data_IF_846241804416
#
_entry.id   IF_846241804416
#
_cell.length_a   1.000
_cell.length_b   1.000
_cell.length_c   1.000
_cell.angle_alpha   90.00
_cell.angle_beta   90.00
_cell.angle_gamma   90.00
#
_symmetry.space_group_name_H-M   'P 1'
#
loop_
_entity.id
_entity.type
_entity.pdbx_description
1 polymer ?
#
# COMPACT_ATOMS: atom_id res chain seq x y z
N UNK A 1 22.86 93.47 -150.73
CA UNK A 1 23.52 93.49 -149.83
C UNK A 1 22.55 93.21 -148.07
N UNK A 2 21.03 93.30 -148.08
CA UNK A 2 20.79 93.19 -146.86
C UNK A 2 20.75 91.51 -147.18
N UNK A 3 20.32 91.02 -147.77
CA UNK A 3 19.89 89.71 -147.70
C UNK A 3 21.16 88.33 -147.13
N UNK A 4 22.38 88.82 -147.34
CA UNK A 4 23.85 88.08 -147.19
C UNK A 4 24.10 88.99 -145.54
N UNK A 5 23.68 89.46 -144.92
CA UNK A 5 23.58 90.04 -143.97
C UNK A 5 22.79 89.29 -143.01
N UNK A 6 21.62 89.52 -143.26
CA UNK A 6 20.81 88.27 -142.83
C UNK A 6 20.47 87.13 -142.50
N UNK A 7 21.16 86.52 -143.50
CA UNK A 7 21.10 84.65 -143.57
C UNK A 7 22.81 84.81 -142.72
N UNK A 8 23.67 86.07 -142.37
CA UNK A 8 25.11 85.45 -141.49
C UNK A 8 24.34 85.88 -140.01
N UNK A 9 23.52 86.91 -139.93
CA UNK A 9 22.84 86.77 -138.66
C UNK A 9 21.98 85.41 -138.18
N UNK A 10 20.97 85.37 -139.12
CA UNK A 10 20.12 84.28 -139.26
C UNK A 10 21.12 82.97 -138.38
N UNK A 11 21.95 82.46 -139.04
CA UNK A 11 23.17 81.37 -138.76
C UNK A 11 24.01 81.79 -137.50
N UNK A 12 24.22 83.45 -137.65
CA UNK A 12 24.79 83.18 -135.92
C UNK A 12 24.41 82.96 -135.08
N UNK A 13 22.69 83.82 -135.08
CA UNK A 13 21.69 83.47 -133.85
C UNK A 13 21.28 81.84 -134.27
N UNK A 14 21.11 81.03 -134.88
CA UNK A 14 21.19 79.47 -134.36
C UNK A 14 22.33 78.93 -134.29
N UNK A 15 23.65 79.31 -134.19
CA UNK A 15 24.46 78.92 -133.46
C UNK A 15 24.60 79.22 -132.16
N UNK A 16 24.03 80.60 -132.03
CA UNK A 16 23.99 80.97 -130.42
C UNK A 16 22.68 80.13 -129.88
N UNK A 17 21.88 80.10 -130.60
CA UNK A 17 20.85 79.36 -129.68
C UNK A 17 21.01 77.71 -129.53
N UNK A 18 21.99 76.96 -130.44
CA UNK A 18 22.25 75.81 -130.44
C UNK A 18 23.26 75.61 -129.16
N UNK A 19 24.21 76.23 -129.34
CA UNK A 19 24.91 76.70 -128.08
C UNK A 19 24.85 76.90 -126.51
N UNK A 20 23.37 77.97 -126.68
CA UNK A 20 22.64 78.16 -125.32
C UNK A 20 22.05 76.53 -125.28
N UNK A 21 21.23 76.44 -126.00
CA UNK A 21 20.45 75.15 -125.85
C UNK A 21 21.05 74.27 -125.36
N UNK A 22 22.49 73.97 -125.50
CA UNK A 22 23.01 72.90 -125.15
C UNK A 22 23.75 73.29 -123.90
N UNK A 23 24.49 74.31 -123.59
CA UNK A 23 24.58 74.75 -122.31
C UNK A 23 23.26 74.89 -121.04
N UNK A 24 22.46 75.04 -121.59
CA UNK A 24 21.19 74.92 -120.98
C UNK A 24 20.87 73.69 -120.45
N UNK A 25 20.80 72.71 -121.38
CA UNK A 25 20.66 71.14 -121.47
C UNK A 25 21.90 70.69 -120.02
N UNK A 26 23.07 71.04 -120.31
CA UNK A 26 23.98 70.56 -119.61
C UNK A 26 23.50 71.24 -118.05
N UNK A 27 23.43 71.89 -118.32
CA UNK A 27 23.13 72.68 -116.33
C UNK A 27 21.71 72.25 -115.85
N UNK A 28 20.57 72.35 -116.88
CA UNK A 28 19.82 71.00 -116.65
C UNK A 28 20.04 69.71 -115.89
N UNK A 29 21.11 68.76 -116.50
CA UNK A 29 21.57 67.41 -116.18
C UNK A 29 22.53 68.04 -114.88
N UNK A 30 23.38 68.82 -115.17
CA UNK A 30 24.10 68.85 -113.83
C UNK A 30 22.97 69.39 -112.50
N UNK A 31 21.88 69.83 -112.31
CA UNK A 31 20.66 70.27 -111.78
C UNK A 31 20.08 69.20 -111.34
N UNK A 32 20.12 67.93 -112.49
CA UNK A 32 18.98 66.98 -112.14
C UNK A 32 19.65 66.24 -111.02
N UNK A 33 21.38 65.83 -111.39
CA UNK A 33 21.99 65.25 -111.08
C UNK A 33 22.50 65.69 -109.11
N UNK A 34 22.93 67.17 -109.05
CA UNK A 34 22.41 67.58 -107.54
C UNK A 34 20.96 67.28 -107.03
N UNK A 35 20.12 67.44 -107.43
CA UNK A 35 18.60 67.19 -107.41
C UNK A 35 18.59 65.52 -106.38
N UNK A 36 19.00 64.44 -107.33
CA UNK A 36 19.26 63.06 -107.21
C UNK A 36 20.10 63.05 -105.95
N UNK A 37 21.33 63.65 -106.00
CA UNK A 37 22.91 63.37 -105.17
C UNK A 37 22.18 63.85 -103.89
N UNK A 38 21.08 65.19 -103.57
CA UNK A 38 20.69 65.83 -102.40
C UNK A 38 19.47 64.63 -101.76
N UNK A 39 18.78 64.32 -102.61
CA UNK A 39 17.75 63.26 -102.12
C UNK A 39 18.17 61.91 -102.21
N UNK A 40 19.42 61.48 -102.64
CA UNK A 40 19.95 60.42 -102.22
C UNK A 40 20.55 60.30 -100.55
N UNK A 41 21.57 61.51 -100.73
CA UNK A 41 22.26 61.76 -99.24
C UNK A 41 20.72 62.34 -98.34
N UNK A 42 19.18 62.61 -98.25
CA UNK A 42 18.69 62.77 -97.80
C UNK A 42 17.74 61.06 -96.95
N UNK A 43 18.00 60.48 -98.30
CA UNK A 43 17.41 58.79 -98.07
C UNK A 43 18.35 58.48 -97.20
N UNK A 44 19.35 58.41 -97.56
CA UNK A 44 20.44 57.62 -96.31
C UNK A 44 20.46 58.58 -95.19
N UNK A 45 20.32 59.72 -95.01
CA UNK A 45 20.63 60.13 -93.53
C UNK A 45 19.24 60.04 -92.72
N UNK A 46 18.27 59.72 -93.27
CA UNK A 46 16.99 59.71 -92.83
C UNK A 46 16.81 58.25 -92.41
N UNK A 47 17.40 57.36 -92.90
CA UNK A 47 17.73 55.92 -92.79
C UNK A 47 18.87 55.71 -91.71
N UNK A 48 19.94 56.46 -91.71
CA UNK A 48 20.83 56.14 -90.59
C UNK A 48 20.53 56.97 -89.41
N UNK A 49 19.58 58.32 -89.14
CA UNK A 49 18.84 58.88 -87.97
C UNK A 49 17.90 57.50 -87.40
N UNK A 50 17.04 56.80 -88.16
CA UNK A 50 16.02 55.86 -87.92
C UNK A 50 16.76 55.11 -87.52
N UNK A 51 17.72 54.51 -87.86
CA UNK A 51 18.58 52.93 -87.37
C UNK A 51 19.05 53.99 -86.00
N UNK A 52 19.83 54.78 -85.74
CA UNK A 52 20.61 55.33 -84.62
C UNK A 52 18.87 55.19 -83.27
N UNK A 53 17.74 55.84 -83.92
CA UNK A 53 16.59 56.31 -83.11
C UNK A 53 16.25 55.09 -82.56
N UNK A 54 16.39 53.50 -83.58
CA UNK A 54 15.74 52.37 -82.99
C UNK A 54 16.70 51.90 -82.30
N UNK A 55 18.21 52.21 -82.41
CA UNK A 55 19.51 51.44 -81.68
C UNK A 55 19.38 52.25 -80.33
N UNK A 56 18.70 53.53 -80.20
CA UNK A 56 18.53 53.95 -78.78
C UNK A 56 17.60 53.69 -78.16
N UNK A 57 16.27 53.49 -78.65
CA UNK A 57 14.79 52.86 -78.11
C UNK A 57 15.58 51.66 -77.49
N UNK A 58 16.21 50.54 -78.60
CA UNK A 58 16.44 49.21 -77.73
C UNK A 58 17.58 49.14 -76.46
N UNK A 59 17.93 49.98 -76.81
CA UNK A 59 19.42 50.15 -75.28
C UNK A 59 18.57 50.82 -74.53
N UNK A 60 17.82 51.88 -74.39
CA UNK A 60 17.16 52.26 -72.94
C UNK A 60 15.56 51.09 -72.54
N UNK A 61 15.26 50.40 -73.45
CA UNK A 61 14.39 49.03 -73.44
C UNK A 61 15.20 48.48 -72.96
N UNK A 62 16.46 47.80 -73.09
CA UNK A 62 17.76 46.73 -72.43
C UNK A 62 17.88 47.38 -71.03
N UNK A 63 17.93 48.27 -71.12
CA UNK A 63 18.57 49.31 -69.91
C UNK A 63 17.31 49.19 -68.67
N UNK A 64 15.82 49.47 -69.01
CA UNK A 64 14.78 49.42 -68.19
C UNK A 64 14.37 47.98 -67.68
N UNK A 65 14.74 47.19 -68.71
CA UNK A 65 14.81 45.46 -68.15
C UNK A 65 15.72 44.68 -67.15
N UNK A 66 17.14 45.45 -67.38
CA UNK A 66 17.95 44.99 -66.59
C UNK A 66 17.60 45.31 -65.39
N UNK A 67 17.44 46.94 -65.16
CA UNK A 67 16.82 47.47 -63.54
C UNK A 67 15.97 46.63 -63.23
N UNK A 68 14.89 46.22 -63.58
CA UNK A 68 13.78 45.12 -63.29
C UNK A 68 14.15 44.26 -62.78
N UNK A 69 14.88 43.68 -63.68
CA UNK A 69 15.26 42.10 -63.29
C UNK A 69 16.14 42.07 -62.02
N UNK A 70 17.41 43.45 -61.88
CA UNK A 70 18.00 43.64 -60.95
C UNK A 70 16.87 43.24 -59.83
N UNK A 71 16.10 44.30 -58.97
CA UNK A 71 15.15 44.38 -58.67
C UNK A 71 14.75 43.38 -58.11
N UNK A 72 14.10 42.46 -59.23
CA UNK A 72 13.59 41.07 -58.92
C UNK A 72 14.72 40.50 -58.17
N UNK A 73 15.63 39.96 -58.78
CA UNK A 73 16.74 39.47 -58.05
C UNK A 73 16.72 39.75 -56.68
N UNK A 74 16.82 41.05 -56.51
CA UNK A 74 17.29 41.84 -54.60
C UNK A 74 15.75 41.20 -53.98
N UNK A 75 14.53 41.81 -54.49
CA UNK A 75 13.69 41.18 -53.92
C UNK A 75 13.27 39.59 -53.55
N UNK A 76 14.05 38.28 -54.28
CA UNK A 76 14.13 37.19 -54.27
C UNK A 76 15.48 37.19 -53.00
N UNK A 77 16.34 37.54 -53.05
CA UNK A 77 17.23 37.60 -52.12
C UNK A 77 16.50 37.94 -51.16
N UNK A 78 16.26 38.73 -50.61
CA UNK A 78 15.58 39.34 -49.39
C UNK A 78 14.39 38.49 -48.91
N UNK A 79 13.63 37.58 -49.79
CA UNK A 79 12.79 36.63 -49.30
C UNK A 79 13.35 35.35 -48.90
N UNK A 80 14.29 35.24 -49.56
CA UNK A 80 14.94 33.82 -49.54
C UNK A 80 15.99 34.23 -47.88
N UNK A 81 16.12 34.85 -47.55
CA UNK A 81 17.00 35.24 -46.68
C UNK A 81 15.87 35.19 -45.15
N UNK A 82 15.43 35.98 -45.49
CA UNK A 82 13.92 36.28 -44.44
C UNK A 82 13.35 34.75 -44.30
N UNK A 83 13.02 34.01 -44.99
CA UNK A 83 12.25 32.38 -45.04
C UNK A 83 13.99 32.05 -44.28
N UNK A 84 14.95 31.71 -44.37
CA UNK A 84 16.17 31.19 -43.83
C UNK A 84 16.08 31.47 -42.33
N UNK A 85 15.85 32.80 -42.40
CA UNK A 85 15.58 33.35 -40.55
C UNK A 85 14.87 32.45 -39.80
N UNK A 86 13.62 32.98 -40.76
CA UNK A 86 12.24 32.33 -39.88
C UNK A 86 12.39 30.73 -40.17
N UNK A 87 12.84 30.13 -40.94
CA UNK A 87 13.60 28.60 -40.72
C UNK A 87 14.30 28.45 -39.67
N UNK A 88 15.02 29.02 -39.30
CA UNK A 88 15.91 28.78 -38.18
C UNK A 88 15.98 29.06 -37.15
N UNK A 89 14.94 30.09 -36.91
CA UNK A 89 14.09 30.25 -36.03
C UNK A 89 12.95 29.22 -35.20
N UNK A 90 12.48 28.94 -36.20
CA UNK A 90 11.63 27.64 -35.91
C UNK A 90 12.32 26.48 -35.80
N UNK A 91 13.21 25.97 -36.53
CA UNK A 91 13.87 24.78 -35.96
C UNK A 91 14.76 24.63 -34.51
N UNK A 92 15.10 26.13 -33.97
CA UNK A 92 15.55 26.23 -32.36
C UNK A 92 14.83 26.24 -31.96
N UNK A 93 13.27 26.81 -32.37
CA UNK A 93 12.06 26.49 -31.01
C UNK A 93 11.91 25.14 -30.90
N UNK A 94 11.69 24.43 -31.96
CA UNK A 94 11.47 23.19 -32.24
C UNK A 94 12.67 22.12 -31.38
N UNK A 95 13.94 22.37 -31.65
CA UNK A 95 15.21 22.15 -30.76
C UNK A 95 14.71 21.98 -29.24
N UNK A 96 14.66 23.10 -29.01
CA UNK A 96 14.25 23.28 -27.30
C UNK A 96 13.06 22.76 -26.94
N UNK A 97 12.17 22.70 -27.75
CA UNK A 97 10.42 22.12 -27.19
C UNK A 97 11.26 20.17 -27.33
N UNK A 98 11.78 20.00 -28.31
CA UNK A 98 12.02 18.45 -27.79
C UNK A 98 12.73 17.88 -26.79
N UNK A 99 14.06 18.61 -26.69
CA UNK A 99 15.03 18.59 -25.29
C UNK A 99 14.03 18.67 -24.24
N UNK A 100 12.96 19.39 -24.28
CA UNK A 100 12.41 19.75 -22.55
C UNK A 100 11.63 18.11 -22.76
N UNK A 101 11.20 18.15 -23.68
CA UNK A 101 9.73 16.64 -23.51
C UNK A 101 11.04 15.89 -23.64
N UNK A 102 12.39 15.73 -23.54
CA UNK A 102 13.18 14.37 -23.60
C UNK A 102 13.68 14.39 -22.01
N UNK A 103 13.99 15.29 -21.57
CA UNK A 103 14.13 15.39 -20.68
C UNK A 103 12.73 15.40 -19.23
N UNK A 104 11.91 15.90 -19.61
CA UNK A 104 10.27 15.33 -18.67
C UNK A 104 10.59 13.19 -18.96
N UNK A 105 10.80 13.24 -20.27
CA UNK A 105 10.58 11.77 -20.11
C UNK A 105 11.89 11.14 -19.51
N UNK A 106 12.71 11.35 -19.28
CA UNK A 106 14.33 10.71 -18.90
C UNK A 106 13.42 10.74 -17.26
N UNK A 107 13.10 12.06 -16.39
CA UNK A 107 12.91 12.20 -15.59
C UNK A 107 11.20 10.91 -15.36
N UNK A 108 10.38 11.27 -16.05
CA UNK A 108 9.46 10.56 -15.79
C UNK A 108 9.69 8.43 -15.70
N UNK A 109 10.61 8.17 -16.67
CA UNK A 109 11.16 6.85 -16.70
C UNK A 109 11.79 7.03 -15.33
N UNK A 110 12.80 7.81 -14.93
CA UNK A 110 13.53 7.96 -13.14
C UNK A 110 12.59 7.51 -12.49
N UNK A 111 11.41 8.36 -11.99
CA UNK A 111 10.73 8.00 -11.33
C UNK A 111 9.67 6.58 -11.25
N UNK A 112 9.39 6.25 -12.62
CA UNK A 112 8.97 4.94 -12.64
C UNK A 112 9.61 3.63 -12.18
N UNK A 113 11.18 3.65 -12.51
CA UNK A 113 11.76 2.72 -12.13
C UNK A 113 12.06 3.14 -10.44
N UNK A 114 12.36 3.64 -10.15
CA UNK A 114 12.64 3.98 -8.21
C UNK A 114 10.81 3.47 -7.94
N UNK A 115 9.92 4.09 -8.37
CA UNK A 115 8.72 3.96 -7.71
C UNK A 115 8.83 1.41 -7.72
N UNK A 116 8.79 1.55 -9.02
CA UNK A 116 8.94 -0.24 -9.10
C UNK A 116 9.94 -0.49 -8.57
N UNK A 117 11.28 -0.04 -7.73
CA UNK A 117 11.81 -0.69 -6.90
C UNK A 117 11.36 -0.74 -5.86
N UNK A 118 10.97 0.25 -5.34
CA UNK A 118 9.99 0.36 -4.15
C UNK A 118 9.04 -0.39 -3.58
N UNK A 119 8.00 -0.58 -4.78
CA UNK A 119 7.34 -1.76 -4.46
C UNK A 119 7.86 -3.28 -4.57
N UNK A 120 8.95 -3.35 -5.46
CA UNK A 120 9.27 -4.85 -5.78
C UNK A 120 9.57 -4.91 -4.15
N UNK A 121 10.63 -4.27 -3.48
CA UNK A 121 10.94 -4.18 -2.04
C UNK A 121 10.00 -4.39 -0.93
N UNK A 122 8.86 -3.59 -1.43
CA UNK A 122 7.66 -3.67 -0.20
C UNK A 122 6.73 -5.27 -0.40
N UNK A 123 6.55 -5.20 -1.53
CA UNK A 123 6.45 -6.77 -1.66
C UNK A 123 7.25 -7.73 -1.11
N UNK A 124 8.29 -8.08 -1.24
CA UNK A 124 9.00 -8.79 -0.74
C UNK A 124 9.25 -9.07 0.94
N UNK A 125 9.26 -7.74 1.48
CA UNK A 125 8.81 -7.66 3.02
C UNK A 125 7.44 -7.83 3.03
N UNK A 126 6.20 -7.92 2.70
CA UNK A 126 5.52 -8.52 3.29
C UNK A 126 5.54 -9.81 3.11
N UNK A 127 5.86 -10.11 1.87
CA UNK A 127 5.53 -11.67 1.53
C UNK A 127 6.72 -12.72 2.55
N UNK A 128 7.60 -11.93 3.23
CA UNK A 128 8.49 -12.73 4.56
C UNK A 128 7.65 -12.37 5.25
N UNK A 129 7.26 -11.22 5.99
CA UNK A 129 6.45 -11.02 6.78
C UNK A 129 5.26 -11.94 6.70
N UNK A 130 4.55 -12.34 5.92
CA UNK A 130 3.41 -13.41 6.03
C UNK A 130 3.92 -14.61 6.20
N UNK A 131 4.97 -15.24 5.33
CA UNK A 131 5.86 -16.62 5.93
C UNK A 131 6.08 -16.58 7.23
N UNK A 132 7.13 -15.44 7.85
CA UNK A 132 7.08 -15.58 9.56
C UNK A 132 6.00 -16.28 9.94
N UNK A 133 4.58 -14.58 9.67
CA UNK A 133 3.42 -15.36 11.10
C UNK A 133 2.87 -16.48 10.38
N UNK A 134 2.87 -16.63 8.95
CA UNK A 134 2.40 -18.22 8.98
C UNK A 134 3.49 -19.62 9.92
N UNK A 135 4.29 -19.30 9.46
CA UNK A 135 5.08 -20.37 10.62
C UNK A 135 4.97 -20.19 11.88
N UNK A 136 5.13 -19.10 12.68
CA UNK A 136 4.54 -18.95 13.97
C UNK A 136 2.84 -19.17 14.17
N UNK A 137 2.12 -19.67 13.04
CA UNK A 137 0.83 -20.10 13.45
C UNK A 137 0.41 -21.03 13.46
N UNK A 138 1.61 -22.12 12.45
CA UNK A 138 1.89 -23.49 12.85
C UNK A 138 2.36 -24.11 13.92
N UNK A 139 3.17 -23.20 14.27
CA UNK A 139 3.85 -23.73 15.52
C UNK A 139 3.08 -23.57 16.72
N UNK A 140 1.97 -22.41 16.53
CA UNK A 140 1.05 -22.43 17.77
C UNK A 140 0.28 -23.61 17.78
N UNK A 141 -0.67 -23.83 16.41
CA UNK A 141 -1.50 -25.28 16.64
C UNK A 141 -0.56 -26.44 16.89
N UNK A 142 0.63 -26.51 16.45
CA UNK A 142 1.35 -27.58 17.18
C UNK A 142 1.67 -27.44 18.45
N UNK A 143 2.05 -26.75 19.08
CA UNK A 143 1.79 -26.40 20.73
C UNK A 143 0.07 -26.64 21.38
N UNK A 144 -0.64 -26.06 20.59
CA UNK A 144 -2.10 -26.34 20.92
C UNK A 144 -2.49 -27.60 21.36
N UNK A 145 -1.88 -28.35 19.80
CA UNK A 145 -2.38 -29.75 19.98
C UNK A 145 -1.81 -30.72 20.54
N UNK A 146 -0.42 -30.31 21.23
CA UNK A 146 -0.11 -30.88 22.15
C UNK A 146 -0.27 -30.70 23.65
N UNK A 147 -0.67 -30.05 23.97
CA UNK A 147 -1.42 -28.57 25.44
C UNK A 147 -2.40 -29.46 25.82
N UNK A 148 -3.35 -29.79 24.21
CA UNK A 148 -4.91 -30.56 24.59
C UNK A 148 -4.32 -32.58 24.69
N UNK A 149 -3.57 -32.63 23.79
CA UNK A 149 -2.91 -34.08 24.43
C UNK A 149 -2.78 -34.28 25.45
N UNK A 150 -1.89 -33.35 26.13
CA UNK A 150 -1.50 -33.94 27.24
C UNK A 150 -2.49 -33.33 28.60
N UNK A 151 -2.98 -32.37 28.45
CA UNK A 151 -4.76 -32.05 29.40
C UNK A 151 -5.50 -33.44 29.66
N UNK A 152 -5.71 -33.98 27.86
CA UNK A 152 -6.46 -35.16 28.15
C UNK A 152 -5.74 -36.03 28.49
N UNK A 153 -4.34 -36.59 28.71
CA UNK A 153 -4.25 -37.28 29.83
C UNK A 153 -3.93 -36.56 31.11
N UNK A 154 -3.45 -35.97 31.77
CA UNK A 154 -3.42 -35.46 32.69
C UNK A 154 -4.93 -35.69 33.26
N UNK A 155 -6.27 -35.09 32.69
CA UNK A 155 -7.51 -35.51 33.21
C UNK A 155 -7.92 -37.01 33.45
N UNK A 156 -7.10 -38.02 32.30
CA UNK A 156 -7.25 -39.82 32.29
C UNK A 156 -6.95 -40.02 33.21
N UNK A 157 -5.41 -40.04 33.79
CA UNK A 157 -4.96 -40.16 34.89
C UNK A 157 -5.14 -39.97 36.17
N UNK A 158 -5.49 -38.47 36.17
CA UNK A 158 -6.06 -37.89 37.45
C UNK A 158 -7.62 -38.55 38.29
N UNK A 159 -8.41 -38.85 37.06
CA UNK A 159 -9.42 -39.61 37.14
C UNK A 159 -9.32 -41.12 37.49
N UNK A 160 -8.37 -41.91 36.80
CA UNK A 160 -8.21 -43.16 37.39
C UNK A 160 -7.60 -43.48 38.80
N UNK A 161 -6.65 -42.27 38.94
CA UNK A 161 -6.39 -42.18 40.20
C UNK A 161 -7.05 -42.02 41.26
N UNK A 162 -8.18 -41.12 41.35
CA UNK A 162 -9.35 -41.38 41.81
C UNK A 162 -9.64 -42.23 41.99
N UNK A 163 -10.73 -42.56 40.82
CA UNK A 163 -11.53 -43.91 41.00
C UNK A 163 -11.07 -45.48 41.95
N UNK A 164 -9.37 -45.21 41.51
CA UNK A 164 -8.78 -46.48 42.26
C UNK A 164 -8.60 -46.32 44.35
N UNK A 165 -8.41 -44.66 44.62
CA UNK A 165 -8.94 -44.32 45.74
C UNK A 165 -10.03 -44.49 46.12
N UNK A 166 -11.04 -44.31 45.47
CA UNK A 166 -12.62 -44.36 45.92
C UNK A 166 -12.80 -45.81 46.73
N UNK A 167 -12.40 -46.70 44.73
CA UNK A 167 -12.94 -47.86 45.02
C UNK A 167 -12.16 -48.87 46.09
N UNK A 168 -10.63 -48.44 46.30
CA UNK A 168 -10.06 -48.99 47.87
C UNK A 168 -10.88 -48.25 49.19
N UNK A 169 -11.33 -47.61 49.57
CA UNK A 169 -12.29 -46.78 50.11
C UNK A 169 -13.58 -47.83 50.53
N UNK A 170 -14.13 -47.80 49.26
CA UNK A 170 -15.16 -48.69 49.50
C UNK A 170 -14.94 -50.38 49.24
N UNK A 171 -14.02 -50.97 49.20
CA UNK A 171 -13.82 -52.66 49.49
C UNK A 171 -13.38 -52.42 51.09
N UNK A 172 -12.90 -51.60 51.31
CA UNK A 172 -12.36 -51.50 53.00
C UNK A 172 -14.21 -51.41 53.92
N UNK A 173 -14.75 -50.43 53.16
CA UNK A 173 -16.14 -50.04 53.89
C UNK A 173 -17.03 -51.60 53.98
N UNK A 174 -16.85 -52.12 52.13
CA UNK A 174 -17.40 -53.39 52.58
C UNK A 174 -17.16 -54.35 53.01
N UNK A 175 -15.86 -54.80 53.47
CA UNK A 175 -14.88 -55.77 53.95
C UNK A 175 -15.02 -55.20 55.86
N UNK A 176 -15.62 -54.40 56.42
CA UNK A 176 -16.07 -53.66 56.97
C UNK A 176 -17.43 -53.96 57.67
N UNK A 177 -18.58 -54.24 56.35
CA UNK A 177 -19.87 -54.47 56.26
C UNK A 177 -20.01 -56.02 56.37
N UNK A 178 -18.85 -56.46 55.81
CA UNK A 178 -19.28 -58.22 55.90
C UNK A 178 -18.77 -58.71 57.42
N UNK A 179 -17.94 -57.58 57.63
CA UNK A 179 -17.38 -58.48 59.37
C UNK A 179 -18.44 -58.26 60.48
N UNK A 180 -19.31 -56.67 60.29
CA UNK A 180 -20.43 -56.64 61.08
C UNK A 180 -21.17 -57.27 60.98
N UNK A 181 -21.73 -58.22 60.01
CA UNK A 181 -22.76 -58.51 59.18
C UNK A 181 -22.71 -60.17 59.65
N UNK A 182 -21.43 -60.23 59.79
CA UNK A 182 -21.28 -62.30 60.33
C UNK A 182 -20.62 -62.20 61.48
N UNK A 183 -20.11 -61.42 62.04
CA UNK A 183 -19.18 -61.65 63.49
C UNK A 183 -20.68 -61.04 64.51
N UNK A 184 -20.95 -59.89 64.51
CA UNK A 184 -22.35 -59.43 65.24
C UNK A 184 -23.88 -59.85 65.11
N UNK A 185 -23.98 -59.77 63.95
CA UNK A 185 -25.68 -60.26 63.50
C UNK A 185 -25.77 -61.62 63.40
N UNK A 186 -24.91 -61.81 63.07
CA UNK A 186 -24.65 -63.64 62.61
C UNK A 186 -25.67 -64.09 61.68
N UNK A 187 -25.10 -62.67 61.09
CA UNK A 187 -26.66 -63.24 59.65
C UNK A 187 -25.42 -63.66 58.36
N UNK A 188 -26.18 -64.60 57.61
CA UNK A 188 -25.33 -64.61 55.88
C UNK A 188 -25.59 -63.12 55.08
N UNK A 189 -24.19 -62.83 55.04
CA UNK A 189 -23.74 -61.25 54.07
C UNK A 189 -24.40 -61.75 52.87
N UNK A 190 -24.20 -60.92 52.15
CA UNK A 190 -24.47 -60.59 50.88
C UNK A 190 -24.09 -59.61 49.81
N UNK A 191 -23.08 -59.48 49.38
CA UNK A 191 -21.98 -58.19 48.62
C UNK A 191 -23.47 -57.11 48.01
N UNK A 192 -23.57 -55.82 48.79
CA UNK A 192 -24.62 -54.88 48.00
C UNK A 192 -24.10 -54.83 46.61
N UNK A 193 -23.34 -54.92 46.06
CA UNK A 193 -22.89 -54.15 44.74
C UNK A 193 -21.86 -55.42 43.66
N UNK A 194 -22.82 -55.70 42.77
CA UNK A 194 -22.36 -56.53 41.73
C UNK A 194 -21.88 -55.99 40.48
N UNK A 195 -21.85 -54.28 41.06
CA UNK A 195 -21.77 -53.22 39.81
C UNK A 195 -20.76 -52.03 40.55
N UNK A 196 -19.49 -52.80 41.09
CA UNK A 196 -18.17 -51.77 41.34
C UNK A 196 -16.92 -52.04 39.94
N UNK A 197 -17.37 -51.25 38.95
CA UNK A 197 -16.70 -51.73 37.76
C UNK A 197 -15.03 -51.57 37.66
N UNK A 198 -14.81 -52.99 38.08
CA UNK A 198 -13.27 -53.55 38.36
C UNK A 198 -12.27 -52.90 36.96
N UNK A 199 -12.41 -52.27 36.68
CA UNK A 199 -12.04 -51.40 35.25
C UNK A 199 -10.83 -50.60 35.88
N UNK A 200 -9.99 -51.74 36.75
CA UNK A 200 -8.68 -51.07 37.21
C UNK A 200 -7.61 -51.18 35.62
N UNK A 201 -7.92 -50.24 34.59
CA UNK A 201 -7.24 -49.63 33.57
C UNK A 201 -5.50 -50.08 34.02
N UNK A 202 -4.50 -50.39 33.49
CA UNK A 202 -3.28 -50.79 33.74
C UNK A 202 -2.88 -49.58 34.44
N UNK A 203 -1.84 -50.00 35.95
CA UNK A 203 -1.49 -48.98 36.55
C UNK A 203 -1.39 -47.25 35.60
N UNK A 204 -1.08 -46.42 36.19
CA UNK A 204 -0.17 -45.60 35.11
C UNK A 204 1.26 -45.39 35.61
N UNK A 205 1.64 -45.43 35.10
CA UNK A 205 3.48 -45.61 35.38
C UNK A 205 4.20 -44.86 36.46
N UNK A 206 4.26 -45.20 37.08
CA UNK A 206 4.69 -44.03 37.94
C UNK A 206 5.93 -43.25 37.30
N UNK A 207 5.41 -42.30 37.49
CA UNK A 207 6.80 -40.49 37.03
C UNK A 207 7.24 -40.62 37.73
N UNK A 208 8.46 -41.25 37.91
CA UNK A 208 9.73 -40.64 38.64
C UNK A 208 10.05 -39.68 38.08
N UNK A 209 9.68 -38.34 38.71
CA UNK A 209 9.76 -36.88 38.83
C UNK A 209 11.48 -36.31 38.35
N UNK A 210 11.88 -36.63 37.24
CA UNK A 210 13.26 -35.51 37.16
C UNK A 210 12.53 -34.47 36.51
N UNK A 211 13.13 -33.52 37.39
CA UNK A 211 12.57 -32.04 37.01
C UNK A 211 13.94 -31.94 35.96
N UNK A 212 12.60 -31.80 34.39
CA UNK A 212 13.25 -30.68 34.08
C UNK A 212 13.44 -29.24 33.83
N UNK A 213 14.74 -29.21 33.69
CA UNK A 213 15.41 -28.00 33.26
C UNK A 213 14.36 -26.75 33.93
N UNK A 214 14.90 -25.89 34.64
CA UNK A 214 13.42 -24.74 34.79
C UNK A 214 13.96 -24.20 33.46
N UNK A 215 12.63 -23.45 32.54
CA UNK A 215 12.10 -23.04 31.85
C UNK A 215 12.29 -21.85 32.33
N UNK A 216 13.33 -21.03 31.97
CA UNK A 216 13.76 -19.68 32.11
C UNK A 216 12.46 -18.75 31.34
N UNK A 217 11.20 -18.40 31.99
CA UNK A 217 10.39 -17.47 31.72
C UNK A 217 11.44 -16.15 31.31
N UNK A 218 11.57 -16.07 30.14
CA UNK A 218 12.30 -15.08 29.49
C UNK A 218 11.23 -13.83 29.77
N UNK A 219 11.68 -13.04 30.78
CA UNK A 219 10.97 -11.66 31.24
C UNK A 219 11.20 -10.79 30.09
N UNK A 220 9.77 -10.30 30.12
CA UNK A 220 9.60 -9.67 28.70
C UNK A 220 10.78 -8.18 28.50
N UNK A 221 11.81 -8.15 28.04
CA UNK A 221 12.56 -7.12 27.96
C UNK A 221 11.70 -5.97 27.71
N UNK A 222 10.69 -5.84 26.84
CA UNK A 222 9.97 -4.78 26.36
C UNK A 222 9.53 -4.51 27.46
N UNK A 223 8.78 -5.11 28.16
CA UNK A 223 8.09 -4.65 28.98
C UNK A 223 8.84 -4.05 30.30
N UNK A 224 10.10 -4.38 30.81
CA UNK A 224 10.79 -3.34 31.72
C UNK A 224 11.20 -2.07 30.95
N UNK A 225 11.55 -2.23 29.75
CA UNK A 225 11.65 -1.06 28.77
C UNK A 225 10.68 0.18 28.94
N UNK A 226 9.52 -0.41 28.80
CA UNK A 226 8.30 0.52 29.06
C UNK A 226 8.00 0.96 30.11
N UNK A 227 8.21 0.43 31.11
CA UNK A 227 8.35 0.47 32.25
C UNK A 227 9.32 1.88 32.87
N UNK A 228 10.71 1.68 32.74
CA UNK A 228 12.00 2.62 32.56
C UNK A 228 11.47 3.96 31.64
N UNK A 229 10.77 4.18 30.60
CA UNK A 229 10.15 5.07 30.35
C UNK A 229 9.18 5.91 30.75
N UNK A 230 8.54 5.29 31.58
CA UNK A 230 7.48 6.07 32.56
C UNK A 230 8.23 6.52 33.82
N UNK A 231 9.15 6.24 33.86
CA UNK A 231 10.02 7.25 34.97
C UNK A 231 10.85 8.24 34.39
N UNK A 232 10.80 8.64 33.00
CA UNK A 232 11.09 9.68 32.60
C UNK A 232 10.41 11.23 32.80
N UNK A 233 10.89 12.23 33.81
CA UNK A 233 10.55 12.98 33.86
C UNK A 233 10.02 13.58 32.70
N UNK A 234 10.09 13.98 31.22
CA UNK A 234 9.63 14.26 30.00
C UNK A 234 8.43 13.95 29.77
N UNK A 235 8.07 12.64 30.12
CA UNK A 235 6.48 12.42 29.86
C UNK A 235 5.38 12.18 31.24
N UNK A 236 6.36 12.47 32.15
CA UNK A 236 5.70 12.56 33.45
C UNK A 236 4.16 13.94 33.13
N UNK A 237 4.29 14.44 32.88
CA UNK A 237 3.51 15.49 32.61
C UNK A 237 2.15 15.24 32.01
N UNK A 238 2.97 15.00 30.51
CA UNK A 238 1.59 14.31 29.55
C UNK A 238 1.11 12.82 30.18
N UNK A 239 1.67 12.23 31.00
CA UNK A 239 0.88 10.83 31.28
C UNK A 239 -0.17 11.11 32.39
N UNK A 240 0.07 12.19 33.22
CA UNK A 240 -0.71 12.80 34.30
C UNK A 240 -1.60 13.16 33.45
N UNK A 241 -2.20 14.00 32.21
CA UNK A 241 -2.63 14.67 31.52
C UNK A 241 -3.36 13.81 30.83
N UNK A 242 -2.85 12.69 30.05
CA UNK A 242 -3.47 11.19 29.54
C UNK A 242 -4.08 10.14 30.95
N UNK A 243 -3.78 10.50 31.92
CA UNK A 243 -4.53 9.79 32.97
C UNK A 243 -6.08 10.36 33.35
N UNK A 244 -5.81 11.72 33.69
CA UNK A 244 -7.00 13.14 33.83
C UNK A 244 -8.50 12.68 32.62
N UNK A 245 -7.68 13.10 31.35
CA UNK A 245 -8.30 12.78 30.34
C UNK A 245 -9.26 11.24 29.50
N UNK A 246 -8.06 10.12 29.73
CA UNK A 246 -8.64 8.90 29.19
C UNK A 246 -8.53 8.12 30.05
N UNK A 247 -9.17 8.91 31.60
CA UNK A 247 -9.61 7.67 32.91
C UNK A 247 -10.82 6.48 32.40
N UNK A 248 -11.17 7.05 31.52
CA UNK A 248 -12.48 6.38 31.25
C UNK A 248 -12.35 4.90 30.28
N UNK A 249 -10.43 5.07 29.81
CA UNK A 249 -10.34 3.30 28.96
C UNK A 249 -10.12 2.76 30.44
N UNK A 250 -10.27 2.61 31.72
CA UNK A 250 -9.46 1.51 32.57
C UNK A 250 -10.97 1.15 33.18
N UNK A 251 -11.13 0.34 33.50
CA UNK A 251 -12.67 -0.07 34.07
C UNK A 251 -13.03 0.02 35.34
N UNK A 252 -14.01 0.44 35.63
CA UNK A 252 -14.51 0.93 36.98
C UNK A 252 -14.32 0.10 37.79
N UNK A 253 -14.31 -1.22 37.77
CA UNK A 253 -13.84 -2.32 39.19
C UNK A 253 -12.73 -2.06 38.95
N UNK A 254 -12.08 -2.05 38.00
CA UNK A 254 -10.18 -1.57 38.56
C UNK A 254 -9.83 -0.32 38.86
N UNK A 255 -10.70 0.48 38.96
CA UNK A 255 -10.49 1.89 39.48
C UNK A 255 -10.45 2.13 40.70
N UNK A 256 -11.77 1.07 41.40
CA UNK A 256 -12.33 0.87 42.83
C UNK A 256 -11.11 0.16 43.61
N UNK A 257 -10.69 -0.92 42.76
CA UNK A 257 -9.35 -1.82 43.31
C UNK A 257 -8.27 -0.90 43.96
N UNK A 258 -7.64 -0.19 42.97
CA UNK A 258 -6.68 0.65 42.99
C UNK A 258 -6.31 2.18 43.74
N UNK A 259 -7.84 2.27 44.15
CA UNK A 259 -7.75 3.39 44.93
C UNK A 259 -6.79 3.48 46.25
N UNK A 260 -6.75 2.50 46.98
CA UNK A 260 -6.17 2.71 48.27
C UNK A 260 -4.42 2.12 47.95
N UNK A 261 -3.93 1.99 46.93
CA UNK A 261 -2.39 1.48 46.35
C UNK A 261 -1.94 2.74 46.61
N UNK A 262 -0.29 2.49 46.32
CA UNK A 262 0.19 3.90 46.64
C UNK A 262 0.51 4.70 45.49
N UNK A 263 0.21 5.72 45.40
CA UNK A 263 -0.02 6.75 43.76
C UNK A 263 0.89 6.54 43.27
N UNK A 264 2.06 5.94 43.05
CA UNK A 264 3.31 5.71 42.57
C UNK A 264 2.68 4.98 41.71
N UNK A 265 2.11 3.62 42.17
CA UNK A 265 2.55 2.53 41.38
C UNK A 265 0.65 2.54 40.60
N UNK A 266 -0.10 3.31 41.42
CA UNK A 266 -1.37 3.45 40.65
C UNK A 266 -0.97 4.18 38.81
N UNK A 267 -0.18 5.22 39.30
CA UNK A 267 0.24 5.75 38.20
C UNK A 267 1.20 5.09 37.29
N UNK A 268 2.08 4.42 37.56
CA UNK A 268 2.47 3.27 36.41
C UNK A 268 1.28 1.95 35.56
N UNK A 269 0.78 2.09 36.71
CA UNK A 269 -0.09 0.60 36.28
C UNK A 269 -1.42 1.26 35.20
N UNK A 270 -1.93 2.64 35.56
CA UNK A 270 -2.78 3.56 34.70
C UNK A 270 -2.03 3.60 33.56
N UNK A 271 -1.07 4.48 33.10
CA UNK A 271 -0.73 4.94 31.82
C UNK A 271 -0.19 3.31 31.25
N UNK A 272 0.54 2.85 32.15
CA UNK A 272 0.48 1.42 31.45
C UNK A 272 -0.69 0.85 30.40
N UNK A 273 -1.49 0.53 31.34
CA UNK A 273 -3.11 0.21 30.69
C UNK A 273 -3.55 1.14 29.63
N UNK A 274 -4.10 2.40 30.15
CA UNK A 274 -4.28 2.95 29.10
C UNK A 274 -3.47 3.21 27.40
N UNK A 275 -2.12 3.25 27.85
CA UNK A 275 -0.90 3.03 26.74
C UNK A 275 -1.88 1.79 25.39
N UNK A 276 -1.22 0.54 26.60
CA UNK A 276 -1.75 -0.93 25.97
C UNK A 276 -3.12 -0.70 24.79
N UNK A 277 -4.04 -0.29 25.99
CA UNK A 277 -5.28 0.18 25.32
C UNK A 277 -5.53 1.24 24.21
N UNK A 278 -4.34 1.89 23.93
CA UNK A 278 -3.88 2.98 22.68
C UNK A 278 -3.52 2.08 21.96
N UNK A 279 -2.84 1.24 22.12
CA UNK A 279 -2.28 0.09 20.79
C UNK A 279 -0.02 0.63 21.07
N UNK A 280 0.36 1.70 22.06
CA UNK A 280 1.43 2.08 22.04
C UNK A 280 2.13 1.37 23.28
N UNK A 281 3.22 -0.12 22.28
CA UNK A 281 3.87 -1.34 22.92
C UNK A 281 5.41 -0.59 22.57
N UNK A 282 5.75 0.71 22.15
CA UNK A 282 6.84 0.91 21.85
C UNK A 282 7.01 2.39 22.15
N UNK A 283 8.67 2.27 22.63
CA UNK A 283 9.35 3.87 22.91
C UNK A 283 9.15 5.03 22.07
N UNK A 284 9.46 4.41 20.51
CA UNK A 284 8.83 5.32 19.46
C UNK A 284 7.51 5.83 19.15
N UNK A 285 6.90 5.01 19.63
CA UNK A 285 5.02 5.32 19.40
C UNK A 285 4.67 6.54 20.37
N UNK A 286 5.35 5.96 21.80
CA UNK A 286 5.02 7.03 22.76
C UNK A 286 5.47 8.69 22.35
N UNK A 287 6.93 8.56 21.55
CA UNK A 287 7.52 9.71 21.14
C UNK A 287 6.67 10.66 20.23
N UNK A 288 6.12 9.74 18.89
CA UNK A 288 5.08 9.86 18.09
C UNK A 288 4.04 11.17 18.54
N UNK A 289 3.49 9.92 19.77
CA UNK A 289 2.11 10.39 19.93
C UNK A 289 2.52 11.68 21.03
N UNK A 290 3.81 11.87 21.98
CA UNK A 290 4.01 12.79 22.58
C UNK A 290 3.77 14.27 21.87
N UNK A 291 4.50 14.30 20.74
CA UNK A 291 5.04 14.88 19.47
C UNK A 291 4.16 15.85 19.29
N UNK A 292 2.72 14.98 18.71
CA UNK A 292 1.56 14.78 17.55
C UNK A 292 0.22 16.07 18.82
N UNK A 293 0.83 15.46 20.55
CA UNK A 293 -0.17 15.63 21.28
C UNK A 293 0.25 16.87 21.95
N UNK A 294 1.90 17.33 22.03
CA UNK A 294 2.40 18.52 22.64
C UNK A 294 2.97 19.78 21.40
N UNK A 295 2.71 19.51 20.22
CA UNK A 295 2.78 19.74 19.09
C UNK A 295 4.57 20.40 19.04
N UNK A 296 5.43 20.03 19.84
CA UNK A 296 6.95 20.69 20.12
C UNK A 296 7.45 19.70 19.14
N UNK A 297 7.27 20.52 17.70
CA UNK A 297 8.07 20.65 16.90
C UNK A 297 9.43 21.45 17.25
N UNK A 298 10.70 20.60 17.41
CA UNK A 298 11.79 21.52 16.87
C UNK A 298 11.66 22.73 15.50
N UNK A 299 11.97 23.44 15.67
CA UNK A 299 11.31 24.20 14.21
C UNK A 299 12.33 23.81 12.86
N UNK A 300 11.68 23.10 12.50
CA UNK A 300 11.21 23.52 10.87
C UNK A 300 10.01 23.11 10.41
N UNK A 301 9.45 23.83 9.03
CA UNK A 301 8.10 23.19 8.62
C UNK A 301 6.92 23.52 9.14
N UNK A 302 6.31 25.07 8.94
CA UNK A 302 5.21 24.68 9.61
C UNK A 302 4.36 24.54 8.77
N UNK A 303 3.80 23.32 8.75
CA UNK A 303 2.27 22.83 8.18
C UNK A 303 1.17 21.95 8.81
N UNK A 304 0.21 22.41 9.46
CA UNK A 304 -0.98 21.83 10.35
C UNK A 304 -1.14 22.34 11.66
N UNK A 305 -1.66 23.77 11.63
CA UNK A 305 -3.29 23.25 12.57
C UNK A 305 -4.58 23.38 12.45
N UNK A 306 -4.55 22.72 10.61
CA UNK A 306 -5.41 22.49 10.42
C UNK A 306 -6.17 20.89 9.93
N UNK A 307 -6.08 20.35 10.63
CA UNK A 307 -5.58 18.94 10.62
C UNK A 307 -6.95 18.16 11.55
N UNK A 308 -6.70 19.17 13.07
CA UNK A 308 -7.40 18.70 14.27
C UNK A 308 -8.43 18.86 14.32
N UNK A 309 -9.14 19.88 13.45
CA UNK A 309 -10.81 20.15 13.32
C UNK A 309 -11.59 18.92 12.39
N UNK A 310 -10.91 18.60 11.64
CA UNK A 310 -11.18 17.94 10.29
C UNK A 310 -11.13 15.95 10.95
N UNK A 311 -10.80 15.48 12.27
CA UNK A 311 -10.73 14.82 12.67
C UNK A 311 -11.19 14.34 13.98
N UNK A 312 -12.15 15.31 14.33
CA UNK A 312 -13.55 15.12 15.35
C UNK A 312 -14.56 14.99 14.69
N UNK A 313 -15.02 15.55 13.29
CA UNK A 313 -16.39 14.98 12.74
C UNK A 313 -16.02 14.02 12.07
N UNK A 314 -16.20 13.37 13.08
CA UNK A 314 -15.84 11.45 12.57
C UNK A 314 -16.65 11.36 10.80
N UNK A 315 -15.47 11.06 10.00
CA UNK A 315 -15.55 9.81 9.09
C UNK A 315 -14.02 9.71 8.82
N UNK A 316 -14.02 8.39 8.70
CA UNK A 316 -12.37 8.34 8.00
C UNK A 316 -11.23 7.91 9.10
N UNK A 317 -11.67 7.59 10.51
CA UNK A 317 -10.48 6.27 10.71
C UNK A 317 -10.33 4.98 10.71
N UNK A 318 -11.46 4.76 10.18
CA UNK A 318 -12.08 3.05 9.51
C UNK A 318 -11.42 2.63 7.94
N UNK A 319 -11.90 4.08 7.16
CA UNK A 319 -12.21 4.01 5.49
C UNK A 319 -10.81 3.67 5.04
N UNK A 320 -9.96 4.24 5.69
CA UNK A 320 -8.33 4.77 5.12
C UNK A 320 -7.79 3.29 5.24
N UNK A 321 -8.37 2.21 5.57
CA UNK A 321 -8.30 0.51 5.92
C UNK A 321 -8.46 -0.16 5.28
N UNK A 322 -9.68 -0.42 4.69
CA UNK A 322 -10.72 -1.30 4.52
C UNK A 322 -10.78 -0.76 2.54
N UNK A 323 -10.17 -0.64 2.10
CA UNK A 323 -10.65 0.09 0.48
C UNK A 323 -9.12 -0.24 -0.12
N UNK A 324 -9.14 -1.17 -0.84
CA UNK A 324 -8.08 -2.05 -1.84
C UNK A 324 -7.80 -3.22 -1.72
N UNK A 325 -8.75 -4.26 -1.65
CA UNK A 325 -8.59 -5.39 -2.18
C UNK A 325 -9.59 -6.31 -2.13
N UNK A 326 -9.80 -6.88 -3.45
CA UNK A 326 -10.95 -7.83 -3.89
C UNK A 326 -10.64 -8.83 -3.72
N UNK A 327 -9.46 -9.83 -3.00
CA UNK A 327 -8.93 -11.00 -2.52
C UNK A 327 -9.70 -11.61 -1.48
N UNK A 328 -10.60 -10.95 -0.78
CA UNK A 328 -11.52 -11.45 0.60
C UNK A 328 -11.90 -12.81 0.08
N UNK A 329 -12.10 -13.19 -0.75
CA UNK A 329 -12.00 -14.49 -0.87
C UNK A 329 -11.52 -15.84 -0.67
N UNK A 330 -9.88 -15.48 -0.32
CA UNK A 330 -9.08 -16.39 0.00
C UNK A 330 -8.85 -16.42 1.45
N UNK A 331 -8.69 -15.10 2.10
CA UNK A 331 -8.90 -15.31 3.52
C UNK A 331 -10.04 -15.63 3.98
N UNK A 332 -10.84 -15.66 4.05
CA UNK A 332 -12.37 -15.63 3.87
C UNK A 332 -12.41 -17.76 3.74
N UNK A 333 -11.72 -18.12 2.89
CA UNK A 333 -11.28 -19.61 2.65
C UNK A 333 -11.01 -20.79 3.65
N UNK A 334 -9.61 -19.62 4.43
CA UNK A 334 -8.69 -20.10 5.46
C UNK A 334 -9.44 -19.75 6.49
N UNK A 335 -9.82 -18.54 6.78
CA UNK A 335 -10.92 -18.80 8.09
C UNK A 335 -12.14 -18.94 8.15
N UNK A 336 -12.71 -19.59 7.34
CA UNK A 336 -13.89 -20.77 7.10
C UNK A 336 -13.07 -22.40 7.12
N UNK A 337 -12.19 -22.71 6.86
CA UNK A 337 -11.32 -24.19 7.05
C UNK A 337 -10.88 -23.62 8.20
N UNK A 338 -10.22 -23.04 8.61
CA UNK A 338 -9.52 -23.19 10.30
C UNK A 338 -10.73 -23.13 11.25
N UNK A 339 -12.02 -22.04 10.97
CA UNK A 339 -13.07 -22.00 11.75
C UNK A 339 -13.81 -24.07 11.52
N UNK A 340 -14.04 -24.12 10.30
CA UNK A 340 -14.62 -25.40 10.32
C UNK A 340 -13.82 -26.74 10.82
N UNK A 341 -12.66 -26.43 10.97
CA UNK A 341 -11.73 -27.59 11.10
C UNK A 341 -11.62 -27.81 13.26
N UNK A 342 -11.63 -26.30 13.59
CA UNK A 342 -11.75 -25.69 15.04
C UNK A 342 -13.66 -26.39 15.16
N UNK A 343 -14.45 -26.01 14.45
CA UNK A 343 -16.22 -26.43 14.70
C UNK A 343 -16.13 -28.35 14.41
N UNK A 344 -15.26 -28.37 13.46
CA UNK A 344 -15.15 -30.28 13.21
C UNK A 344 -14.40 -30.82 14.87
N UNK A 345 -13.44 -30.09 15.33
CA UNK A 345 -12.81 -30.64 16.49
C UNK A 345 -13.31 -30.35 17.72
N UNK A 346 -14.21 -29.39 17.65
CA UNK A 346 -15.09 -29.23 18.63
C UNK A 346 -16.24 -30.04 18.58
N UNK A 347 -16.87 -30.54 17.64
CA UNK A 347 -17.94 -31.42 16.95
C UNK A 347 -17.72 -32.88 17.58
N UNK A 348 -16.80 -33.38 17.52
CA UNK A 348 -15.78 -34.35 17.84
C UNK A 348 -15.85 -34.57 18.57
N UNK A 349 -15.72 -33.50 19.83
CA UNK A 349 -15.09 -33.35 21.12
C UNK A 349 -16.47 -33.56 21.71
N UNK A 350 -17.67 -32.82 21.11
CA UNK A 350 -18.95 -32.91 21.66
C UNK A 350 -19.83 -34.06 20.98
N UNK A 351 -19.34 -34.95 19.90
CA UNK A 351 -20.16 -36.29 19.78
C UNK A 351 -19.39 -37.18 20.37
N UNK A 352 -17.79 -37.49 20.99
CA UNK A 352 -17.45 -38.44 21.80
C UNK A 352 -17.67 -37.90 23.43
N UNK A 353 -18.32 -37.00 23.56
CA UNK A 353 -19.29 -37.57 24.85
C UNK A 353 -20.34 -38.06 24.59
N UNK A 354 -19.79 -39.11 24.49
CA UNK A 354 -21.25 -40.49 25.87
C UNK A 354 -20.87 -39.17 26.69
N UNK A 355 -22.55 -38.95 26.69
CA UNK A 355 -22.15 -38.51 28.32
C UNK A 355 -22.40 -39.59 29.60
N UNK A 356 -21.23 -39.79 29.92
CA UNK A 356 -21.35 -40.56 30.75
C UNK A 356 -21.80 -40.00 31.53
N UNK A 357 -23.21 -40.77 32.24
CA UNK A 357 -23.81 -40.22 33.38
C UNK A 357 -22.73 -40.80 34.56
N UNK A 358 -22.25 -39.42 34.93
CA UNK A 358 -21.24 -39.40 35.84
C UNK A 358 -21.90 -39.49 36.90
N UNK A 359 -23.17 -38.65 36.84
CA UNK A 359 -24.42 -38.59 38.86
C UNK A 359 -24.28 -40.30 38.73
N UNK A 360 -24.81 -40.98 37.69
CA UNK A 360 -25.04 -42.33 38.10
C UNK A 360 -23.59 -42.77 38.13
N UNK A 361 -22.70 -42.78 37.73
CA UNK A 361 -21.34 -43.70 38.42
C UNK A 361 -21.15 -43.49 39.75
N UNK A 362 -21.08 -41.42 39.96
CA UNK A 362 -20.96 -41.43 41.67
C UNK A 362 -21.72 -42.16 42.44
N UNK A 363 -23.00 -42.02 42.01
CA UNK A 363 -24.10 -42.15 43.13
C UNK A 363 -23.92 -43.94 43.07
N UNK A 364 -23.20 -44.80 41.85
CA UNK A 364 -23.73 -46.06 42.67
C UNK A 364 -22.32 -46.56 44.02
N UNK A 365 -21.25 -45.78 43.68
CA UNK A 365 -19.88 -45.63 44.95
C UNK A 365 -20.85 -45.29 46.32
N UNK A 366 -21.66 -44.30 46.38
CA UNK A 366 -22.71 -43.83 47.53
C UNK A 366 -23.57 -44.49 47.73
N UNK A 367 -24.20 -45.43 46.85
CA UNK A 367 -25.51 -46.34 46.89
C UNK A 367 -24.43 -47.63 47.55
N UNK A 368 -23.78 -47.79 47.17
CA UNK A 368 -22.88 -49.16 47.83
C UNK A 368 -23.24 -49.59 49.04
N UNK A 369 -23.68 -48.75 49.93
CA UNK A 369 -24.36 -49.43 51.43
C UNK A 369 -25.71 -48.42 51.17
N UNK A 370 -26.92 -49.44 51.53
CA UNK A 370 -28.28 -49.19 51.63
C UNK A 370 -28.53 -48.03 52.57
N UNK A 371 -29.27 -47.45 52.31
CA UNK A 371 -29.86 -46.62 53.91
C UNK A 371 -30.30 -47.18 54.73
N UNK A 372 -31.03 -48.66 54.40
CA UNK A 372 -31.37 -49.61 55.69
C UNK A 372 -30.19 -50.30 56.39
N UNK A 373 -29.55 -50.25 55.71
CA UNK A 373 -28.08 -50.83 56.58
C UNK A 373 -27.52 -50.09 57.35
N UNK A 374 -27.46 -48.47 56.91
CA UNK A 374 -26.71 -47.79 57.68
C UNK A 374 -28.06 -47.38 59.18
N UNK A 375 -29.00 -47.04 59.27
CA UNK A 375 -29.92 -47.01 60.00
C UNK A 375 -29.86 -48.15 61.22
N UNK A 376 -29.98 -49.71 60.64
CA UNK A 376 -29.29 -50.43 61.71
C UNK A 376 -27.72 -50.31 62.52
N UNK A 377 -27.03 -49.77 62.17
CA UNK A 377 -25.18 -49.56 62.37
C UNK A 377 -25.73 -48.71 63.34
N UNK A 378 -26.87 -47.68 63.10
CA UNK A 378 -27.06 -46.34 63.95
C UNK A 378 -27.75 -47.32 65.31
N UNK A 379 -28.70 -48.08 64.68
CA UNK A 379 -29.00 -48.63 66.23
C UNK A 379 -28.02 -49.63 67.10
N UNK A 380 -27.40 -50.53 66.37
CA UNK A 380 -26.39 -51.42 66.83
C UNK A 380 -25.58 -50.66 67.53
N UNK A 381 -25.12 -49.06 67.11
CA UNK A 381 -24.06 -48.82 67.99
C UNK A 381 -24.65 -48.21 69.09
N UNK A 382 -26.05 -47.63 69.24
CA UNK A 382 -27.01 -47.26 69.96
C UNK A 382 -26.72 -48.29 71.36
N UNK A 383 -27.16 -49.43 70.75
CA UNK A 383 -27.42 -50.81 71.73
C UNK A 383 -25.68 -51.41 72.30
N UNK A 384 -24.91 -51.34 71.39
CA UNK A 384 -23.53 -51.77 72.12
C UNK A 384 -23.09 -51.11 72.76
N UNK A 385 -23.26 -49.57 72.98
CA UNK A 385 -22.82 -48.64 73.68
C UNK A 385 -23.37 -48.53 75.18
N UNK A 386 -25.08 -48.81 75.06
CA UNK A 386 -25.91 -49.33 76.19
C UNK A 386 -24.97 -50.89 76.55
N UNK A 387 -25.30 -51.73 75.87
CA UNK A 387 -24.49 -53.19 76.92
C UNK A 387 -23.29 -52.91 77.50
N UNK A 388 -22.32 -51.96 76.64
CA UNK A 388 -21.17 -51.56 77.30
C UNK A 388 -20.95 -50.67 78.92
N UNK A 389 -21.79 -50.02 78.78
CA UNK A 389 -22.30 -49.24 79.86
C UNK A 389 -22.37 -50.53 80.95
N UNK A 390 -23.53 -50.88 80.38
CA UNK A 390 -23.92 -51.73 81.58
C UNK A 390 -22.81 -53.04 82.04
N UNK A 391 -21.87 -53.57 81.13
CA UNK A 391 -20.78 -54.30 81.45
C UNK A 391 -19.51 -53.55 82.52
N UNK A 392 -19.60 -52.19 81.73
CA UNK A 392 -18.57 -51.69 82.98
C UNK A 392 -19.35 -51.29 83.95
N UNK A 393 -20.52 -51.43 84.56
CA UNK A 393 -21.13 -51.05 85.74
C UNK A 393 -21.20 -52.62 86.57
N UNK A 394 -21.42 -53.50 85.82
CA UNK A 394 -21.31 -55.27 86.39
C UNK A 394 -19.83 -55.45 86.72
N UNK A 395 -18.78 -54.70 86.67
CA UNK A 395 -17.45 -54.75 86.21
C UNK A 395 -17.13 -53.55 87.65
N UNK A 396 -17.98 -52.95 88.16
CA UNK A 396 -17.64 -51.92 89.23
C UNK A 396 -18.90 -52.44 90.54
N UNK A 397 -19.68 -53.69 90.13
CA UNK A 397 -20.07 -53.96 91.25
C UNK A 397 -19.07 -55.35 91.57
#
# INVERSE_FOLDING_TARGET
MGRILQNRQDREDTYHDEVHSCKDNFIKVLDSIRENDVEEYNLLKLKLEGDSQSLEEHLQVMQAMYQLNAEKLDYNLLVLTEREYENYVMTNQQKKKLTRQRDTLSTIKGRHRELERSFMGHNERLADDHNRVTKLLQDLQMKEQSLQASHANIKKRFFLMHQRMISGVVNRILQADKEIHEEELGWIWRSPCKTIPHRLGPQPPRIDYEPDQPIALKENDQFQKLLDCFSSERYHSFLLTLIKEASFLIDKEYQDYFKEVEPKLQFQVWSASILNALGVGNTHALEKLYIFITNRMDADDGVNILKLKSFIQGETFFEIFSAEDDDHNSLTHVISKSRACSDKLQRDSKENSEKLNWDGYWSSFTTSISPKVMRVYKHLNLALLSYNQMLKDRIRV
#
